data_IF_120931701456
#
_entry.id   IF_120931701456
#
_cell.length_a   1.000
_cell.length_b   1.000
_cell.length_c   1.000
_cell.angle_alpha   90.00
_cell.angle_beta   90.00
_cell.angle_gamma   90.00
#
_symmetry.space_group_name_H-M   'P 1'
#
loop_
_entity.id
_entity.type
_entity.pdbx_description
1 polymer ?
#
# COMPACT_ATOMS: atom_id res chain seq x y z
N UNK A 1 -4.48 -16.77 -6.84
CA UNK A 1 -4.12 -15.65 -5.85
C UNK A 1 -3.77 -14.39 -6.69
N UNK A 2 -4.08 -13.57 -5.54
CA UNK A 2 -3.95 -12.04 -6.11
C UNK A 2 -2.86 -12.00 -7.01
N UNK A 3 -2.93 -11.44 -8.81
CA UNK A 3 -2.41 -11.51 -9.51
C UNK A 3 -0.60 -10.40 -9.83
N UNK A 4 0.44 -10.44 -8.63
CA UNK A 4 1.31 -9.76 -8.17
C UNK A 4 2.09 -10.59 -9.33
N UNK A 5 2.52 -10.05 -9.95
CA UNK A 5 3.84 -10.52 -11.01
C UNK A 5 4.63 -9.81 -10.52
N UNK A 6 6.01 -10.40 -11.78
CA UNK A 6 7.68 -9.82 -11.32
C UNK A 6 7.66 -8.42 -11.57
N UNK A 7 6.66 -7.59 -12.44
CA UNK A 7 6.58 -6.23 -12.23
C UNK A 7 6.27 -5.65 -11.20
N UNK A 8 5.27 -5.67 -10.34
CA UNK A 8 4.98 -5.53 -9.25
C UNK A 8 6.03 -4.88 -8.66
N UNK A 9 5.58 -2.80 -8.20
CA UNK A 9 6.17 -2.52 -7.34
C UNK A 9 5.89 -2.38 -5.86
N UNK A 10 7.00 -2.90 -4.82
CA UNK A 10 6.55 -3.02 -3.41
C UNK A 10 7.09 -1.37 -3.02
N UNK A 11 6.18 -1.13 -2.16
CA UNK A 11 7.26 0.04 -1.12
C UNK A 11 6.44 -0.23 0.17
N UNK A 12 7.34 -0.15 1.21
CA UNK A 12 7.34 -0.57 2.44
C UNK A 12 7.24 0.97 2.97
N UNK A 13 6.01 1.33 3.76
CA UNK A 13 6.36 2.18 4.82
C UNK A 13 7.00 2.25 5.48
N UNK A 14 8.00 3.40 6.01
CA UNK A 14 9.73 3.25 6.57
C UNK A 14 9.30 3.47 8.26
N UNK A 15 7.76 4.03 8.73
CA UNK A 15 7.49 4.14 9.86
C UNK A 15 6.44 3.54 10.24
N UNK A 16 6.49 3.01 11.74
CA UNK A 16 5.11 2.12 11.99
C UNK A 16 3.96 2.70 11.86
N UNK A 17 2.93 2.00 11.78
CA UNK A 17 1.42 2.08 11.15
C UNK A 17 0.55 1.50 12.76
N UNK A 18 -0.61 2.73 13.19
CA UNK A 18 -1.43 2.34 13.76
C UNK A 18 -2.28 1.46 13.27
N UNK A 19 -2.49 0.17 13.46
CA UNK A 19 -3.40 -0.87 13.08
C UNK A 19 -4.78 -1.05 13.06
N UNK A 20 -5.24 -0.28 13.85
CA UNK A 20 -6.60 0.31 13.57
C UNK A 20 -6.91 0.97 12.52
N UNK A 21 -6.10 1.50 11.93
CA UNK A 21 -6.45 2.46 10.48
C UNK A 21 -7.29 1.87 9.72
N UNK A 22 -7.67 1.87 9.29
CA UNK A 22 -9.12 1.35 7.45
C UNK A 22 -8.32 1.79 6.41
N UNK A 23 -8.81 1.50 5.33
CA UNK A 23 -8.61 1.62 3.83
C UNK A 23 -8.13 2.93 3.60
N UNK A 24 -8.79 4.21 3.94
CA UNK A 24 -8.75 5.15 3.82
C UNK A 24 -7.60 6.48 4.72
N UNK A 25 -7.13 5.38 5.77
CA UNK A 25 -5.73 6.25 6.45
C UNK A 25 -4.77 5.52 5.99
N UNK A 26 -5.01 4.15 6.07
CA UNK A 26 -3.37 3.89 5.21
C UNK A 26 -3.54 4.67 3.63
N UNK A 27 -4.44 4.95 2.52
CA UNK A 27 -4.66 5.96 1.72
C UNK A 27 -3.96 7.31 1.88
N UNK A 28 -4.05 8.08 3.32
CA UNK A 28 -3.95 9.01 3.26
C UNK A 28 -2.23 9.03 3.20
N UNK A 29 -1.60 7.85 4.08
CA UNK A 29 -0.63 7.77 4.56
C UNK A 29 -0.07 7.35 3.38
N UNK A 30 0.09 6.91 2.37
CA UNK A 30 0.55 6.73 0.90
C UNK A 30 0.86 7.80 0.47
N UNK A 31 -0.55 8.62 0.40
CA UNK A 31 -0.20 10.23 -0.48
C UNK A 31 0.42 10.97 0.16
N UNK A 32 0.33 11.27 1.59
CA UNK A 32 1.05 12.80 2.18
C UNK A 32 2.40 12.44 2.82
N UNK A 33 2.74 10.77 3.25
CA UNK A 33 3.73 10.93 4.22
C UNK A 33 5.03 9.86 3.40
N UNK A 34 4.22 8.95 2.26
CA UNK A 34 5.13 8.59 1.58
C UNK A 34 5.47 9.07 -0.12
N UNK A 35 4.54 10.22 -0.07
CA UNK A 35 4.32 11.51 -1.31
C UNK A 35 4.58 10.24 -2.82
N UNK A 36 3.38 8.82 -2.26
CA UNK A 36 3.12 8.04 -3.95
C UNK A 36 2.02 7.55 -4.13
N UNK A 37 1.75 7.67 -5.40
CA UNK A 37 0.28 7.31 -5.99
C UNK A 37 -0.30 5.65 -5.51
N UNK A 38 -1.53 6.18 -4.98
CA UNK A 38 -1.51 4.83 -4.11
C UNK A 38 -2.44 3.83 -4.98
N UNK A 39 -3.38 4.82 -6.46
CA UNK A 39 -3.83 3.87 -7.22
C UNK A 39 -2.91 3.78 -8.57
N UNK A 40 -1.86 3.28 -8.22
CA UNK A 40 -0.81 3.44 -9.33
C UNK A 40 -0.53 1.56 -10.02
N UNK A 41 -1.24 0.78 -9.32
CA UNK A 41 -0.87 -1.02 -8.97
C UNK A 41 0.11 -1.26 -8.51
N UNK A 42 0.95 -0.39 -7.45
CA UNK A 42 2.00 -1.02 -6.43
C UNK A 42 1.23 -1.41 -5.24
N UNK A 43 1.93 -2.42 -4.60
CA UNK A 43 1.57 -2.88 -3.10
C UNK A 43 2.18 -1.59 -2.40
N UNK A 44 1.32 -1.21 -1.12
CA UNK A 44 2.07 -0.39 -0.35
C UNK A 44 2.10 -1.57 0.89
N UNK A 45 2.87 -1.53 2.03
CA UNK A 45 3.09 -2.39 3.04
C UNK A 45 3.29 -1.61 4.43
N UNK A 46 2.73 -1.89 5.28
CA UNK A 46 2.55 -1.52 6.66
C UNK A 46 3.20 -2.44 7.45
N UNK A 47 3.97 -1.74 8.56
CA UNK A 47 4.06 -2.43 9.68
C UNK A 47 4.07 -2.10 11.22
N UNK A 48 3.51 -2.83 12.09
CA UNK A 48 2.49 -2.49 13.49
C UNK A 48 3.83 -1.97 13.83
N UNK A 49 3.99 -1.46 15.27
CA UNK A 49 5.40 -0.16 15.93
C UNK A 49 5.95 -1.75 16.18
N UNK A 50 5.32 -3.31 17.12
CA UNK A 50 5.92 -4.18 17.21
C UNK A 50 6.41 -5.22 16.23
N UNK A 51 5.84 -4.95 14.78
CA UNK A 51 6.29 -5.96 13.53
C UNK A 51 5.72 -6.76 13.59
N UNK A 52 4.86 -7.62 14.36
CA UNK A 52 4.04 -8.99 14.37
C UNK A 52 2.60 -8.50 13.48
N UNK A 53 2.28 -7.37 12.63
CA UNK A 53 1.05 -7.28 12.18
C UNK A 53 1.81 -6.77 10.93
N UNK A 54 1.30 -6.35 9.96
CA UNK A 54 1.58 -6.55 8.16
C UNK A 54 0.28 -6.39 7.80
N UNK A 55 0.04 -4.85 7.16
CA UNK A 55 -1.51 -4.91 6.83
C UNK A 55 -0.98 -4.37 4.71
N UNK A 56 -1.52 -4.80 3.95
CA UNK A 56 -1.25 -4.71 2.18
C UNK A 56 -2.04 -4.09 1.79
N UNK A 57 -1.45 -2.54 1.30
CA UNK A 57 -2.56 -1.93 0.57
C UNK A 57 -2.33 -2.21 -0.72
N UNK A 58 -3.56 -2.56 -2.17
CA UNK A 58 -2.95 -3.10 -3.11
C UNK A 58 -4.45 -2.18 -3.77
N UNK A 59 -4.21 -1.48 -5.05
CA UNK A 59 -4.87 -1.22 -5.83
C UNK A 59 -4.70 -1.43 -7.21
N UNK A 60 -6.06 -1.75 -7.53
CA UNK A 60 -6.05 -2.36 -9.36
C UNK A 60 -5.77 -0.95 -9.86
N UNK A 61 -4.84 -0.40 -10.68
CA UNK A 61 -5.10 0.50 -11.74
C UNK A 61 -6.18 -0.33 -13.28
N UNK A 62 -7.07 -0.32 -13.16
CA UNK A 62 -7.87 -0.17 -14.19
C UNK A 62 -7.23 0.17 -15.12
N UNK A 63 -6.48 0.36 -15.73
CA UNK A 63 -6.01 1.09 -17.08
C UNK A 63 -7.17 0.32 -18.31
N UNK A 64 -7.83 1.13 -18.44
CA UNK A 64 -8.71 0.87 -19.77
C UNK A 64 -7.69 1.20 -21.04
N UNK A 65 -7.08 -0.09 -21.58
CA UNK A 65 -6.15 0.29 -22.48
C UNK A 65 -7.45 0.42 -24.03
N UNK A 66 -7.65 1.63 -24.06
CA UNK A 66 -8.03 2.27 -25.11
C UNK A 66 -7.19 3.48 -26.19
#
# INVERSE_FOLDING_TARGET
MFGLNESTQYYVCQRYVRMNMGINGLYQIVRTEMELPPLGGAVFIFFSKNRQQVKMLFYLCTRKQV
#
